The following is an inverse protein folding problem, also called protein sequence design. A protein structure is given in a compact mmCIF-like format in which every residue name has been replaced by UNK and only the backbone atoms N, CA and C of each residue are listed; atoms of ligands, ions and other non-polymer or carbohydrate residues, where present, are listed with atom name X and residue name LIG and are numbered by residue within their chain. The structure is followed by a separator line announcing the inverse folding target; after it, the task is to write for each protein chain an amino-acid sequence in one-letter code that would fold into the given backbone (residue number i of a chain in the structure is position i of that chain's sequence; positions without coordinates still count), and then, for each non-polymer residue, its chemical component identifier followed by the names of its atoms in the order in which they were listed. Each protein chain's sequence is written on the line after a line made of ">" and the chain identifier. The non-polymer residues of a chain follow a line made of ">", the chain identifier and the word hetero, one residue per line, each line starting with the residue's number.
data_IF_541232802238
#
_entry.id   IF_541232802238
#
_cell.length_a   1.000
_cell.length_b   1.000
_cell.length_c   1.000
_cell.angle_alpha   90.00
_cell.angle_beta   90.00
_cell.angle_gamma   90.00
#
_symmetry.space_group_name_H-M   'P 1'
#
loop_
_entity.id
_entity.type
_entity.pdbx_description
1 polymer ?
#
# COMPACT_ATOMS: atom_id res chain seq x y z
N UNK A 1 19.76 63.93 -2.45
CA UNK A 1 19.87 62.18 -1.92
C UNK A 1 18.29 61.72 -2.26
N UNK A 2 18.63 60.78 -3.44
CA UNK A 2 17.50 60.27 -4.21
C UNK A 2 17.15 58.55 -3.13
N UNK A 3 16.39 58.76 -1.95
CA UNK A 3 16.18 57.40 -2.24
C UNK A 3 15.57 56.37 -3.18
N UNK A 4 16.10 55.47 -2.99
CA UNK A 4 15.77 54.07 -3.81
C UNK A 4 15.60 53.19 -3.07
N UNK A 5 14.10 53.07 -2.80
CA UNK A 5 13.34 51.91 -2.31
C UNK A 5 13.34 50.24 -3.18
N UNK A 6 14.34 49.28 -2.44
CA UNK A 6 14.73 48.03 -3.03
C UNK A 6 12.97 47.28 -2.52
N UNK A 7 12.48 47.26 -3.67
CA UNK A 7 11.25 46.44 -3.88
C UNK A 7 11.54 44.57 -3.26
N UNK A 8 11.62 44.00 -2.39
CA UNK A 8 12.38 42.90 -2.09
C UNK A 8 10.93 41.94 -2.61
N UNK A 9 10.90 41.25 -3.96
CA UNK A 9 9.50 40.55 -4.23
C UNK A 9 10.52 39.18 -3.62
N UNK A 10 9.64 39.05 -2.58
CA UNK A 10 10.12 37.80 -1.98
C UNK A 10 9.09 36.37 -3.05
N UNK A 11 9.69 36.19 -3.54
CA UNK A 11 9.24 34.84 -4.49
C UNK A 11 9.06 34.27 -3.49
N UNK A 12 8.29 33.45 -3.43
CA UNK A 12 8.48 32.20 -2.36
C UNK A 12 8.32 31.10 -3.60
N UNK A 13 9.19 30.45 -3.24
CA UNK A 13 9.21 29.13 -4.49
C UNK A 13 8.10 28.13 -3.61
N UNK A 14 6.94 28.05 -3.67
CA UNK A 14 6.48 26.55 -4.10
C UNK A 14 7.27 25.77 -4.80
N UNK A 15 7.58 24.87 -3.67
CA UNK A 15 8.25 23.77 -4.50
C UNK A 15 7.27 23.00 -5.43
N UNK A 16 7.49 23.60 -6.35
CA UNK A 16 6.78 22.48 -7.65
C UNK A 16 6.80 21.05 -7.34
N UNK A 17 6.46 20.64 -6.22
CA UNK A 17 6.20 18.99 -6.23
C UNK A 17 6.37 18.06 -7.15
N UNK A 18 7.28 17.53 -7.82
CA UNK A 18 7.30 16.66 -8.89
C UNK A 18 6.14 16.13 -9.30
N UNK A 19 5.36 16.71 -10.28
CA UNK A 19 4.38 15.92 -10.56
C UNK A 19 4.97 14.53 -11.47
N UNK A 20 4.41 13.30 -10.68
CA UNK A 20 4.68 12.06 -11.59
C UNK A 20 4.62 12.40 -13.14
N UNK A 21 5.79 11.89 -13.57
CA UNK A 21 5.58 11.79 -15.37
C UNK A 21 4.34 10.96 -15.82
N UNK A 22 4.14 10.25 -14.61
CA UNK A 22 3.34 8.81 -14.96
C UNK A 22 2.16 9.10 -14.19
N UNK A 23 1.75 10.62 -13.72
CA UNK A 23 0.32 10.81 -12.98
C UNK A 23 -0.96 10.19 -14.17
N UNK A 24 -1.02 10.63 -15.36
CA UNK A 24 -1.99 10.09 -16.53
C UNK A 24 -2.31 8.77 -16.41
N UNK A 25 -0.97 8.12 -16.85
CA UNK A 25 -0.70 6.40 -16.61
C UNK A 25 -1.70 6.17 -15.26
N UNK A 26 -1.28 6.25 -13.91
CA UNK A 26 -1.54 5.75 -13.27
C UNK A 26 -3.50 6.26 -13.18
N UNK A 27 -3.51 7.29 -12.88
CA UNK A 27 -5.32 7.29 -13.79
C UNK A 27 -5.86 5.69 -14.55
N UNK A 28 -5.57 5.98 -15.95
CA UNK A 28 -6.10 4.70 -16.89
C UNK A 28 -5.80 3.27 -15.92
N UNK A 29 -4.40 2.83 -15.07
CA UNK A 29 -4.37 1.60 -14.44
C UNK A 29 -5.41 1.86 -13.49
N UNK A 30 -5.46 2.43 -12.31
CA UNK A 30 -6.52 2.34 -11.70
C UNK A 30 -8.12 2.39 -12.37
N UNK A 31 -8.52 3.33 -13.29
CA UNK A 31 -9.98 2.98 -13.63
C UNK A 31 -10.13 1.81 -14.21
N UNK A 32 -9.21 1.13 -15.17
CA UNK A 32 -8.92 -0.14 -15.76
C UNK A 32 -9.21 -1.32 -14.36
N UNK A 33 -8.34 -1.08 -13.43
CA UNK A 33 -8.52 -2.31 -12.20
C UNK A 33 -9.78 -2.35 -11.73
N UNK A 34 -10.13 -0.75 -11.39
CA UNK A 34 -11.65 -1.13 -10.74
C UNK A 34 -12.72 -1.24 -11.45
N UNK A 35 -12.43 -1.87 -12.53
CA UNK A 35 -13.38 -2.15 -13.61
C UNK A 35 -13.39 -3.42 -13.97
N UNK A 36 -12.35 -4.47 -13.43
CA UNK A 36 -11.79 -5.34 -13.60
C UNK A 36 -11.03 -5.85 -14.71
N UNK A 37 -10.59 -4.88 -15.39
CA UNK A 37 -9.81 -5.00 -16.69
C UNK A 37 -7.71 -4.82 -16.44
N UNK A 38 -7.46 -5.01 -15.47
CA UNK A 38 -6.28 -4.99 -14.77
C UNK A 38 -5.45 -5.98 -14.64
N UNK A 39 -3.62 -6.09 -15.12
CA UNK A 39 -3.01 -7.31 -14.91
C UNK A 39 -2.00 -6.91 -13.87
N UNK A 40 -2.05 -6.02 -13.30
CA UNK A 40 -1.41 -5.38 -12.01
C UNK A 40 -1.54 -5.53 -10.69
N UNK A 41 -0.57 -6.21 -10.16
CA UNK A 41 -0.25 -7.21 -9.00
C UNK A 41 -0.75 -6.43 -7.42
N UNK A 42 -0.43 -4.48 -7.64
CA UNK A 42 -0.28 -4.07 -6.63
C UNK A 42 -1.02 -2.74 -7.14
N UNK A 43 -1.70 -2.06 -6.59
CA UNK A 43 -2.24 -0.79 -6.97
C UNK A 43 -1.97 0.45 -6.13
N UNK A 44 -1.01 -0.15 -5.04
CA UNK A 44 -0.65 0.98 -4.16
C UNK A 44 0.42 1.93 -4.74
N UNK A 45 1.12 1.76 -5.85
CA UNK A 45 1.48 3.43 -6.32
C UNK A 45 1.01 3.74 -7.37
N UNK A 46 0.06 3.81 -7.47
CA UNK A 46 -0.94 4.07 -8.70
C UNK A 46 -1.96 5.31 -7.84
N UNK A 47 -2.40 4.37 -6.57
CA UNK A 47 -3.31 5.17 -5.62
C UNK A 47 -2.94 6.13 -5.33
N UNK A 48 -1.31 6.07 -4.49
CA UNK A 48 -0.47 6.98 -4.35
C UNK A 48 -0.32 8.24 -4.91
N UNK A 49 0.18 8.03 -6.42
CA UNK A 49 0.04 9.23 -7.28
C UNK A 49 -1.18 9.52 -7.58
N UNK A 50 -2.41 8.86 -7.57
CA UNK A 50 -3.83 9.85 -7.34
C UNK A 50 -4.01 10.83 -5.82
N UNK A 51 -3.64 10.16 -4.38
CA UNK A 51 -4.21 10.71 -3.85
C UNK A 51 -3.43 12.04 -3.77
N UNK A 52 -1.88 11.81 -3.76
CA UNK A 52 -0.83 13.17 -3.63
C UNK A 52 -0.90 13.83 -4.26
N UNK A 53 -1.09 13.69 -5.92
CA UNK A 53 -1.24 14.49 -6.94
C UNK A 53 -2.16 14.96 -7.95
N UNK A 54 -3.67 14.01 -7.79
CA UNK A 54 -4.56 13.95 -8.14
C UNK A 54 -5.68 15.39 -8.68
N UNK A 55 -5.28 16.13 -7.56
CA UNK A 55 -5.63 17.65 -7.93
C UNK A 55 -5.38 18.43 -8.56
N UNK A 56 -4.34 17.79 -9.95
CA UNK A 56 -3.90 18.56 -10.41
C UNK A 56 -4.34 17.91 -12.08
N UNK A 57 -4.58 17.15 -11.71
CA UNK A 57 -5.56 16.22 -13.08
C UNK A 57 -6.30 17.27 -14.19
N UNK A 58 -6.90 17.05 -15.24
CA UNK A 58 -7.59 17.42 -16.11
C UNK A 58 -9.40 17.29 -15.27
N UNK A 59 -10.21 18.13 -15.82
CA UNK A 59 -11.70 17.73 -15.73
C UNK A 59 -12.14 16.54 -15.76
N UNK A 60 -11.89 15.98 -17.02
CA UNK A 60 -12.10 14.96 -17.61
C UNK A 60 -11.71 13.95 -17.05
N UNK A 61 -10.59 13.77 -16.70
CA UNK A 61 -9.90 12.85 -15.72
C UNK A 61 -10.51 12.89 -14.17
N UNK A 62 -10.54 13.70 -13.66
CA UNK A 62 -11.56 14.01 -12.33
C UNK A 62 -12.48 13.65 -12.22
N UNK A 63 -13.66 14.15 -13.57
CA UNK A 63 -14.94 13.15 -13.58
C UNK A 63 -14.60 11.55 -13.71
N UNK A 64 -13.53 11.29 -14.38
CA UNK A 64 -13.50 9.57 -14.89
C UNK A 64 -13.42 8.94 -13.36
N UNK A 65 -12.61 9.63 -12.09
CA UNK A 65 -12.31 9.13 -11.06
C UNK A 65 -13.32 8.91 -9.93
N UNK A 66 -14.09 10.23 -10.44
CA UNK A 66 -15.45 10.52 -9.48
C UNK A 66 -16.09 9.70 -9.71
N UNK A 67 -16.14 9.22 -11.05
CA UNK A 67 -17.60 7.86 -10.96
C UNK A 67 -16.83 6.70 -10.65
N UNK A 68 -16.05 6.21 -10.34
CA UNK A 68 -15.53 4.95 -8.98
C UNK A 68 -15.19 5.21 -7.58
N UNK A 69 -15.53 6.68 -6.98
CA UNK A 69 -15.51 7.46 -5.68
C UNK A 69 -15.07 8.09 -5.37
N UNK A 70 -13.69 8.59 -6.16
CA UNK A 70 -12.73 9.53 -5.69
C UNK A 70 -12.77 11.09 -5.81
N UNK A 71 -12.89 11.36 -4.79
CA UNK A 71 -12.93 13.08 -4.43
C UNK A 71 -11.63 13.88 -4.61
N UNK A 72 -12.24 15.40 -4.65
CA UNK A 72 -11.41 16.24 -5.31
C UNK A 72 -11.24 17.62 -4.47
N UNK A 73 -10.11 18.07 -4.19
CA UNK A 73 -10.28 19.62 -3.36
C UNK A 73 -9.67 19.44 -2.03
N UNK A 74 -9.59 18.33 -1.57
CA UNK A 74 -8.59 18.02 -0.30
C UNK A 74 -7.20 17.73 -0.68
N UNK A 75 -6.39 18.03 0.52
CA UNK A 75 -5.01 18.19 0.78
C UNK A 75 -4.78 16.40 -0.16
N UNK A 76 -5.40 15.57 0.47
CA UNK A 76 -5.24 14.31 -0.23
C UNK A 76 -6.23 14.41 -1.35
N UNK A 77 -6.33 13.75 -2.46
CA UNK A 77 -7.57 12.80 -3.38
C UNK A 77 -7.73 11.57 -3.10
N UNK A 78 -8.85 11.37 -2.30
CA UNK A 78 -8.73 9.78 -1.58
C UNK A 78 -10.63 9.28 -1.77
N UNK A 79 -11.05 8.02 -1.79
CA UNK A 79 -12.31 7.48 -2.07
C UNK A 79 -13.24 7.54 -0.85
N UNK A 80 -14.00 8.67 -1.08
CA UNK A 80 -14.99 8.95 -0.27
C UNK A 80 -14.16 9.28 1.05
N UNK A 81 -15.57 10.49 1.75
CA UNK A 81 -14.93 11.25 2.88
C UNK A 81 -15.68 10.50 4.32
N UNK A 82 -16.79 9.86 4.10
CA UNK A 82 -17.91 9.65 5.19
C UNK A 82 -17.62 7.83 5.31
N UNK A 83 -17.62 7.25 4.34
CA UNK A 83 -17.58 5.91 4.32
C UNK A 83 -16.47 5.54 3.78
N UNK A 84 -15.55 4.54 3.58
CA UNK A 84 -14.88 3.93 2.93
C UNK A 84 -15.47 2.87 1.85
N UNK A 85 -15.02 3.13 0.69
CA UNK A 85 -15.96 1.88 -0.19
C UNK A 85 -15.88 0.83 -0.31
N UNK A 86 -14.59 0.51 0.31
CA UNK A 86 -13.77 -0.85 0.60
C UNK A 86 -14.53 -1.34 1.79
N UNK A 87 -15.38 -0.71 2.80
CA UNK A 87 -16.62 -1.22 3.94
C UNK A 87 -17.89 -1.31 3.13
N UNK A 88 -18.01 -1.38 2.30
CA UNK A 88 -19.48 -1.94 1.71
C UNK A 88 -19.81 -2.76 1.47
N UNK A 89 -20.32 -3.60 2.32
CA UNK A 89 -21.01 -4.99 2.22
C UNK A 89 -20.20 -6.11 3.41
N UNK A 90 -19.78 -5.31 3.83
CA UNK A 90 -18.56 -6.01 4.57
C UNK A 90 -19.08 -6.23 6.30
N UNK A 91 -20.29 -7.24 6.48
CA UNK A 91 -21.00 -6.81 7.69
C UNK A 91 -20.36 -7.57 9.20
N UNK A 92 -19.18 -8.22 9.32
CA UNK A 92 -18.50 -8.76 9.79
C UNK A 92 -17.39 -8.36 10.34
N UNK A 93 -16.85 -8.31 11.41
CA UNK A 93 -15.27 -7.74 12.39
C UNK A 93 -14.61 -8.87 12.52
N UNK A 94 -13.35 -8.82 12.88
CA UNK A 94 -12.53 -9.78 13.37
C UNK A 94 -11.29 -8.81 14.05
N UNK A 95 -11.06 -8.68 15.23
CA UNK A 95 -10.14 -7.76 15.85
C UNK A 95 -9.07 -9.18 16.16
N UNK A 96 -7.74 -8.71 15.76
CA UNK A 96 -6.77 -9.29 15.98
C UNK A 96 -5.10 -8.59 16.51
N UNK A 97 -5.04 -8.54 17.45
CA UNK A 97 -3.78 -7.69 18.11
C UNK A 97 -3.93 -6.23 17.74
N UNK A 98 -3.07 -5.63 16.54
CA UNK A 98 -3.25 -4.27 15.86
C UNK A 98 -4.14 -4.21 15.01
N UNK A 99 -4.57 -5.52 14.21
CA UNK A 99 -5.43 -5.42 13.11
C UNK A 99 -7.09 -5.60 13.28
N UNK A 100 -7.73 -4.91 12.56
CA UNK A 100 -9.11 -5.31 12.31
C UNK A 100 -9.38 -5.69 11.00
N UNK A 101 -10.29 -6.49 10.78
CA UNK A 101 -10.12 -6.75 9.72
C UNK A 101 -11.98 -7.11 9.31
N UNK A 102 -12.37 -6.41 8.32
CA UNK A 102 -13.56 -6.27 7.79
C UNK A 102 -14.27 -7.21 6.77
N UNK A 103 -15.18 -7.89 6.86
CA UNK A 103 -15.51 -9.41 5.92
C UNK A 103 -16.78 -9.69 5.99
N UNK A 104 -16.93 -9.96 5.10
CA UNK A 104 -18.32 -10.75 4.99
C UNK A 104 -18.49 -12.67 4.65
N UNK A 105 -19.61 -12.88 4.70
CA UNK A 105 -19.67 -14.42 4.33
C UNK A 105 -20.63 -14.67 3.43
N UNK A 106 -21.70 -13.62 2.67
CA UNK A 106 -22.20 -13.26 1.54
C UNK A 106 -22.03 -12.70 0.46
N UNK A 107 -22.77 -12.69 -0.51
CA UNK A 107 -22.79 -11.88 -1.73
C UNK A 107 -21.38 -11.99 -2.76
N UNK A 108 -20.57 -11.03 -3.49
CA UNK A 108 -19.36 -11.17 -4.18
C UNK A 108 -18.23 -10.67 -3.07
N UNK A 109 -18.39 -10.55 -2.00
CA UNK A 109 -17.20 -10.37 -0.66
C UNK A 109 -17.17 -11.11 -0.30
N UNK A 110 -17.84 -12.42 -0.58
CA UNK A 110 -17.73 -13.70 0.66
C UNK A 110 -16.44 -14.10 0.79
N UNK A 111 -16.03 -14.32 2.18
CA UNK A 111 -15.48 -15.34 2.09
C UNK A 111 -15.83 -16.92 2.15
N UNK A 112 -14.63 -18.13 2.51
CA UNK A 112 -15.18 -19.30 2.54
C UNK A 112 -15.32 -19.11 4.31
N UNK A 113 -16.62 -19.96 4.41
CA UNK A 113 -17.37 -19.31 5.46
C UNK A 113 -16.87 -20.86 6.84
N UNK A 114 -16.14 -21.55 6.34
CA UNK A 114 -15.70 -23.18 6.77
C UNK A 114 -15.10 -22.56 8.07
N UNK A 115 -15.70 -23.18 9.48
CA UNK A 115 -15.46 -22.71 10.26
C UNK A 115 -14.58 -24.30 11.39
N UNK A 116 -13.29 -24.69 10.77
CA UNK A 116 -13.21 -25.71 11.84
C UNK A 116 -12.94 -25.88 12.56
N UNK A 117 -12.97 -25.11 13.99
CA UNK A 117 -12.61 -24.91 15.49
C UNK A 117 -13.47 -24.52 16.24
N UNK A 118 -14.50 -23.58 15.34
CA UNK A 118 -15.72 -23.38 16.14
C UNK A 118 -16.24 -22.37 17.19
N UNK A 119 -14.93 -21.35 16.06
CA UNK A 119 -14.57 -19.78 17.08
C UNK A 119 -15.81 -18.77 16.69
N UNK A 120 -16.45 -19.02 15.53
CA UNK A 120 -17.55 -18.27 15.04
C UNK A 120 -16.54 -17.04 13.84
N UNK A 121 -15.56 -17.09 13.88
CA UNK A 121 -15.09 -16.53 12.25
C UNK A 121 -14.30 -17.82 11.40
N UNK A 122 -14.38 -17.49 10.19
CA UNK A 122 -14.13 -18.58 8.71
C UNK A 122 -12.55 -18.36 9.32
N UNK A 123 -12.40 -19.46 9.35
CA UNK A 123 -10.99 -20.29 9.35
C UNK A 123 -9.52 -19.38 8.14
N UNK A 124 -10.54 -18.85 7.30
CA UNK A 124 -9.99 -17.97 5.74
C UNK A 124 -9.32 -16.89 6.41
N UNK A 125 -10.03 -16.25 7.58
CA UNK A 125 -9.55 -14.73 8.35
C UNK A 125 -9.11 -15.04 9.08
N UNK A 126 -9.16 -16.46 9.78
CA UNK A 126 -7.91 -16.57 11.02
C UNK A 126 -6.79 -16.65 10.43
N UNK A 127 -6.63 -17.45 8.78
CA UNK A 127 -5.14 -17.71 8.78
C UNK A 127 -4.81 -16.30 8.26
N UNK A 128 -6.01 -15.31 7.71
CA UNK A 128 -5.31 -14.19 7.53
C UNK A 128 -4.48 -13.28 8.68
N UNK A 129 -5.22 -13.41 9.60
CA UNK A 129 -5.76 -12.63 10.58
C UNK A 129 -4.24 -13.11 11.03
N UNK A 130 -3.65 -14.11 11.75
CA UNK A 130 -2.44 -14.78 11.84
C UNK A 130 -1.31 -14.69 10.79
N UNK A 131 -1.49 -14.77 9.84
CA UNK A 131 0.13 -13.95 8.85
C UNK A 131 0.15 -12.83 9.22
N UNK A 132 -1.00 -12.00 8.71
CA UNK A 132 -0.83 -10.32 9.51
C UNK A 132 -0.01 -9.87 10.66
N UNK A 133 -0.24 -10.91 11.52
CA UNK A 133 0.34 -10.78 13.02
C UNK A 133 1.56 -11.40 12.66
N UNK A 134 1.92 -12.06 12.41
CA UNK A 134 3.30 -12.22 11.67
C UNK A 134 4.32 -11.64 11.07
N UNK A 135 3.72 -10.55 10.07
CA UNK A 135 4.30 -9.80 9.43
C UNK A 135 4.19 -8.73 10.24
N UNK A 136 3.37 -8.38 10.81
CA UNK A 136 3.86 -7.30 11.91
C UNK A 136 4.97 -7.14 12.96
N UNK A 137 5.24 -8.57 13.45
CA UNK A 137 5.93 -9.05 14.41
C UNK A 137 7.39 -8.80 13.77
N UNK A 138 7.24 -9.43 12.72
CA UNK A 138 9.12 -9.52 11.92
C UNK A 138 9.22 -7.95 11.08
N UNK A 139 8.78 -7.00 10.81
CA UNK A 139 8.62 -5.74 10.48
C UNK A 139 8.65 -4.65 11.65
N UNK A 140 8.26 -4.61 12.51
CA UNK A 140 8.24 -4.14 13.62
C UNK A 140 8.99 -4.57 15.06
N UNK A 141 8.97 -5.70 15.53
CA UNK A 141 9.83 -6.05 16.40
C UNK A 141 10.91 -6.46 16.09
N UNK A 142 11.32 -7.35 14.79
CA UNK A 142 12.26 -7.72 14.50
C UNK A 142 13.04 -7.00 13.35
N UNK A 143 12.54 -6.41 13.16
CA UNK A 143 13.45 -5.41 11.79
C UNK A 143 13.20 -4.08 12.38
N UNK A 144 12.17 -3.46 13.14
CA UNK A 144 12.20 -2.06 14.06
C UNK A 144 11.82 -0.80 13.45
N UNK A 145 11.08 -1.17 12.39
CA UNK A 145 10.24 -0.08 11.69
C UNK A 145 9.21 0.23 12.84
N UNK A 146 9.01 1.90 12.58
CA UNK A 146 7.68 2.17 13.13
C UNK A 146 6.78 2.13 12.93
N UNK A 147 5.67 1.54 13.57
CA UNK A 147 3.99 1.19 13.37
C UNK A 147 3.55 2.39 12.49
N UNK A 148 2.54 2.22 11.42
CA UNK A 148 2.23 2.90 10.92
C UNK A 148 0.89 3.51 11.62
N UNK A 149 1.03 5.10 11.17
CA UNK A 149 0.40 6.24 11.81
C UNK A 149 -1.28 5.56 11.81
N UNK A 150 -1.79 5.61 12.84
CA UNK A 150 -3.32 4.95 13.12
C UNK A 150 -4.20 6.38 12.93
N UNK A 151 -4.97 5.96 12.51
CA UNK A 151 -6.65 6.70 12.14
C UNK A 151 -7.18 7.44 13.74
N UNK A 152 -7.16 6.80 14.09
CA UNK A 152 -7.86 7.06 15.31
C UNK A 152 -8.27 7.82 16.14
N UNK A 153 -7.00 9.15 15.54
CA UNK A 153 -7.33 10.67 15.77
C UNK A 153 -8.24 11.37 15.20
N UNK A 154 -8.72 10.80 14.01
CA UNK A 154 -9.91 11.88 13.04
C UNK A 154 -10.79 12.06 13.71
N UNK A 155 -11.81 12.94 13.50
CA UNK A 155 -12.67 13.12 14.16
C UNK A 155 -13.90 12.27 13.42
N UNK A 156 -14.95 12.16 14.49
CA UNK A 156 -15.98 10.79 14.17
C UNK A 156 -16.90 11.29 12.82
N UNK A 157 -16.40 12.15 12.36
CA UNK A 157 -17.38 12.83 11.01
C UNK A 157 -16.64 11.76 9.85
N UNK A 158 -15.35 11.28 9.88
CA UNK A 158 -14.75 10.34 9.26
C UNK A 158 -14.61 8.83 9.38
N UNK A 159 -14.78 8.38 8.49
CA UNK A 159 -15.08 7.16 8.87
C UNK A 159 -13.35 6.53 9.02
N UNK A 160 -13.03 5.61 10.09
CA UNK A 160 -11.65 5.34 10.98
C UNK A 160 -12.17 3.45 10.80
N UNK A 161 -13.12 3.05 10.36
CA UNK A 161 -12.64 2.03 10.24
C UNK A 161 -14.13 1.57 11.61
N UNK A 162 -14.06 1.96 12.90
CA UNK A 162 -14.92 1.99 14.11
C UNK A 162 -13.84 1.50 15.11
N UNK A 163 -12.38 2.30 14.99
CA UNK A 163 -11.48 1.77 15.71
C UNK A 163 -10.24 2.22 15.46
N UNK A 164 -9.11 2.50 16.31
CA UNK A 164 -7.73 2.68 15.99
C UNK A 164 -7.10 1.69 15.70
N UNK A 165 -7.45 0.66 15.58
CA UNK A 165 -6.73 -0.24 14.65
C UNK A 165 -6.52 -0.44 13.03
N UNK A 166 -5.68 -0.82 12.79
CA UNK A 166 -5.44 -1.01 11.10
C UNK A 166 -6.46 -1.95 9.97
N UNK A 167 -7.04 -1.48 9.43
CA UNK A 167 -8.04 -1.86 9.11
C UNK A 167 -7.21 -2.41 7.73
N UNK A 168 -8.19 -4.07 7.67
CA UNK A 168 -7.38 -4.60 6.33
C UNK A 168 -9.49 -4.50 5.90
N UNK A 169 -9.68 -4.57 4.48
CA UNK A 169 -10.80 -5.10 3.92
C UNK A 169 -10.49 -6.23 2.89
N UNK A 170 -11.55 -7.20 3.92
CA UNK A 170 -11.27 -8.39 2.79
C UNK A 170 -12.54 -8.62 1.77
N UNK A 171 -12.26 -8.56 0.18
CA UNK A 171 -13.24 -8.94 -0.79
C UNK A 171 -13.05 -8.86 -1.80
N UNK A 172 -13.91 -9.16 -2.66
CA UNK A 172 -13.23 -9.22 -4.00
C UNK A 172 -12.98 -8.17 -4.66
N UNK A 173 -11.81 -8.01 -4.96
CA UNK A 173 -10.67 -6.77 -5.90
C UNK A 173 -10.90 -7.53 -7.17
N UNK A 174 -11.67 -6.54 -8.31
CA UNK A 174 -11.64 -6.83 -9.33
C UNK A 174 -10.38 -6.52 -9.99
N UNK A 175 -10.28 -7.44 -11.43
CA UNK A 175 -8.77 -7.65 -11.78
C UNK A 175 -7.76 -8.93 -11.17
N UNK A 176 -6.72 -8.73 -11.71
CA UNK A 176 -5.41 -9.64 -11.24
C UNK A 176 -4.57 -8.72 -10.09
N UNK A 177 -4.96 -7.95 -9.62
CA UNK A 177 -4.70 -7.19 -8.63
C UNK A 177 -4.80 -8.12 -7.09
N UNK A 178 -3.71 -8.42 -6.54
CA UNK A 178 -3.60 -9.00 -5.35
C UNK A 178 -4.24 -8.49 -4.00
N UNK A 179 -3.31 -7.17 -4.07
CA UNK A 179 -3.97 -6.19 -2.66
C UNK A 179 -3.49 -4.90 -3.07
N UNK A 180 -4.01 -3.74 -1.77
CA UNK A 180 -3.51 -2.52 -2.02
C UNK A 180 -3.45 -1.91 -0.68
N UNK A 181 -2.74 -1.31 -0.66
CA UNK A 181 -2.34 -0.06 0.35
C UNK A 181 -3.32 1.32 0.03
N UNK A 182 -3.96 1.81 0.69
CA UNK A 182 -4.98 3.41 0.23
C UNK A 182 -4.22 4.00 0.74
N UNK A 183 -3.35 5.70 0.99
CA UNK A 183 -2.99 6.55 1.76
C UNK A 183 -4.76 7.15 2.27
N UNK A 184 -4.73 7.64 3.29
CA UNK A 184 -6.14 8.69 3.17
C UNK A 184 -5.35 9.57 3.81
N UNK A 185 -5.18 10.30 4.92
CA UNK A 185 -4.77 11.69 5.73
C UNK A 185 -3.61 11.92 6.14
N UNK A 186 -2.67 13.05 5.90
CA UNK A 186 -1.80 13.37 6.48
C UNK A 186 -2.05 13.33 8.21
N UNK A 187 -0.77 12.48 8.39
CA UNK A 187 -0.11 12.14 10.09
C UNK A 187 0.94 12.84 10.37
N UNK A 188 1.25 14.35 9.80
CA UNK A 188 2.46 14.54 10.28
C UNK A 188 2.63 14.86 11.94
N UNK A 189 4.37 15.04 11.93
CA UNK A 189 4.20 15.12 13.49
C UNK A 189 3.78 13.46 14.41
N UNK A 190 3.61 12.44 14.05
CA UNK A 190 3.30 11.59 14.48
C UNK A 190 4.42 11.03 15.72
N UNK A 191 5.83 11.07 15.29
CA UNK A 191 7.42 10.78 16.01
C UNK A 191 7.23 9.72 16.19
N UNK A 192 6.77 8.49 15.36
CA UNK A 192 6.28 7.27 15.89
C UNK A 192 7.47 6.53 15.23
N UNK A 193 8.73 7.19 14.86
CA UNK A 193 9.98 6.71 13.93
C UNK A 193 10.90 6.64 15.50
N UNK A 194 11.58 5.44 16.19
CA UNK A 194 12.47 5.94 17.07
C UNK A 194 14.18 5.86 16.45
N UNK A 195 14.14 5.57 15.43
CA UNK A 195 15.73 5.38 14.65
C UNK A 195 15.96 6.48 14.41
N UNK A 196 14.97 8.28 14.21
CA UNK A 196 15.38 9.35 13.60
C UNK A 196 14.98 10.38 14.65
N UNK A 197 15.86 11.60 14.15
CA UNK A 197 15.44 12.43 15.53
C UNK A 197 14.82 13.44 14.29
N UNK A 198 15.09 12.95 12.65
CA UNK A 198 13.49 13.34 12.02
C UNK A 198 12.39 13.51 12.09
N UNK A 199 11.76 14.33 12.17
CA UNK A 199 9.89 14.20 12.48
C UNK A 199 9.27 14.01 10.97
N UNK A 200 8.59 13.11 11.12
CA UNK A 200 7.77 13.08 9.85
C UNK A 200 7.00 14.08 9.54
N UNK A 201 7.12 14.62 8.39
CA UNK A 201 6.12 15.73 7.57
C UNK A 201 5.61 15.44 6.58
N UNK A 202 5.63 13.80 5.77
CA UNK A 202 4.71 13.52 5.22
C UNK A 202 4.23 12.13 5.38
N UNK A 203 3.72 12.07 6.67
CA UNK A 203 3.68 10.81 6.83
C UNK A 203 1.79 10.59 6.42
N UNK A 204 0.87 9.37 6.43
CA UNK A 204 -0.04 9.54 5.95
C UNK A 204 -0.47 7.87 6.82
N UNK A 205 -1.82 8.19 7.48
CA UNK A 205 -2.98 6.65 7.45
C UNK A 205 -2.60 6.37 6.28
N UNK A 206 -3.43 5.32 6.18
CA UNK A 206 -3.70 4.24 5.21
C UNK A 206 -4.72 3.40 5.91
N UNK A 207 -5.22 1.99 4.75
CA UNK A 207 -5.97 1.11 5.10
C UNK A 207 -5.79 0.05 4.14
N UNK A 208 -5.80 -1.20 4.08
CA UNK A 208 -5.73 -1.91 3.33
C UNK A 208 -6.91 -2.93 2.95
N UNK A 209 -6.65 -3.27 1.32
CA UNK A 209 -7.43 -4.36 0.99
C UNK A 209 -6.90 -5.39 0.56
N UNK A 210 -7.37 -6.63 0.92
CA UNK A 210 -7.14 -7.69 0.98
C UNK A 210 -7.99 -8.87 -0.14
N UNK A 211 -7.91 -9.63 -0.91
CA UNK A 211 -8.87 -10.55 -1.64
C UNK A 211 -9.62 -11.58 -0.75
N UNK A 212 -11.04 -11.44 -0.92
CA UNK A 212 -12.11 -12.77 -0.11
C UNK A 212 -11.34 -14.34 -0.81
N UNK A 213 -10.81 -14.67 -1.91
CA UNK A 213 -9.91 -15.44 -2.12
C UNK A 213 -8.79 -15.46 -3.26
N UNK A 214 -7.76 -16.55 -3.37
CA UNK A 214 -6.70 -16.07 -4.10
C UNK A 214 -6.59 -17.31 -4.90
N UNK A 215 -7.69 -18.01 -5.23
CA UNK A 215 -8.11 -18.82 -6.56
C UNK A 215 -7.57 -18.54 -7.95
N UNK A 216 -6.94 -18.91 -8.84
CA UNK A 216 -5.65 -18.18 -9.48
C UNK A 216 -4.82 -17.16 -9.42
N UNK A 217 -4.25 -17.45 -8.41
CA UNK A 217 -3.40 -16.34 -7.91
C UNK A 217 -1.92 -17.10 -7.70
N UNK A 218 -1.96 -18.38 -7.98
CA UNK A 218 -0.83 -19.57 -7.28
C UNK A 218 -1.14 -20.71 -8.22
N UNK A 219 0.12 -21.07 -8.27
CA UNK A 219 -0.14 -23.02 -8.96
C UNK A 219 0.42 -23.76 -7.96
N UNK A 220 -0.22 -25.23 -7.81
CA UNK A 220 0.65 -25.94 -6.79
C UNK A 220 2.34 -26.58 -7.44
N UNK A 221 2.49 -25.99 -8.51
CA UNK A 221 4.23 -26.27 -9.34
C UNK A 221 4.92 -25.53 -9.37
N UNK A 222 4.41 -23.94 -9.09
CA UNK A 222 5.51 -22.90 -9.00
C UNK A 222 6.77 -23.03 -8.70
N UNK A 223 7.72 -22.64 -9.43
CA UNK A 223 9.44 -22.99 -9.29
C UNK A 223 9.79 -21.58 -7.99
N UNK A 224 8.51 -20.55 -8.43
CA UNK A 224 8.89 -19.06 -7.86
C UNK A 224 7.51 -18.40 -7.74
N UNK A 225 7.54 -18.16 -6.38
CA UNK A 225 6.08 -17.95 -6.37
C UNK A 225 5.20 -18.81 -6.02
N UNK A 226 3.51 -17.99 -5.26
CA UNK A 226 3.02 -19.21 -4.68
C UNK A 226 2.20 -20.43 -4.73
N UNK A 227 2.31 -21.12 -3.94
CA UNK A 227 1.76 -22.62 -4.38
C UNK A 227 0.82 -23.05 -3.35
N UNK A 228 0.11 -22.27 -2.88
CA UNK A 228 -1.39 -22.09 -2.14
C UNK A 228 -1.77 -20.93 -1.42
N UNK A 229 -2.75 -20.79 -1.48
CA UNK A 229 -3.82 -19.97 -1.26
C UNK A 229 -3.39 -19.39 0.17
N UNK A 230 -2.47 -19.97 0.94
CA UNK A 230 -1.98 -19.02 2.10
C UNK A 230 -0.97 -18.55 1.77
N UNK A 231 0.16 -19.08 0.92
CA UNK A 231 1.24 -18.45 0.71
C UNK A 231 0.82 -17.04 -0.52
N UNK A 232 0.07 -17.24 -1.35
CA UNK A 232 -0.25 -16.12 -1.84
C UNK A 232 -1.15 -14.93 -0.76
N UNK A 233 -1.23 -15.13 0.33
CA UNK A 233 -1.98 -14.03 1.46
C UNK A 233 -0.36 -14.12 1.91
N UNK A 234 0.38 -14.84 2.50
CA UNK A 234 1.47 -14.67 2.59
C UNK A 234 2.44 -13.19 1.85
N UNK A 235 2.51 -13.37 0.65
CA UNK A 235 3.15 -12.48 -0.28
C UNK A 235 2.60 -11.20 0.09
N UNK A 236 1.17 -11.40 -0.30
CA UNK A 236 0.03 -10.34 -0.38
C UNK A 236 0.43 -9.21 1.14
N UNK A 237 0.25 -10.18 1.73
CA UNK A 237 0.24 -9.32 3.50
C UNK A 237 1.82 -8.76 3.86
N UNK A 238 2.56 -9.31 3.14
CA UNK A 238 4.11 -8.99 3.57
C UNK A 238 4.63 -7.29 2.54
N UNK A 239 4.10 -7.32 1.32
CA UNK A 239 4.27 -6.41 0.31
C UNK A 239 3.40 -5.32 0.98
N UNK A 240 2.01 -5.52 0.87
CA UNK A 240 1.19 -4.48 1.26
C UNK A 240 1.16 -3.71 2.54
N UNK A 241 1.85 -4.80 3.11
CA UNK A 241 1.83 -4.21 5.39
C UNK A 241 3.45 -3.26 5.06
N UNK A 242 4.11 -3.90 4.11
CA UNK A 242 5.33 -2.65 3.86
C UNK A 242 5.33 -1.69 3.04
N UNK A 243 4.25 -1.31 2.39
CA UNK A 243 3.72 0.04 1.98
C UNK A 243 2.64 0.90 2.76
N UNK A 244 1.83 0.24 3.95
CA UNK A 244 1.95 0.89 5.35
C UNK A 244 2.78 1.33 6.01
N UNK A 245 4.08 0.73 6.35
CA UNK A 245 4.60 1.14 7.20
C UNK A 245 5.34 3.13 6.19
N UNK A 246 5.74 2.24 5.16
CA UNK A 246 6.43 3.19 4.35
C UNK A 246 5.43 4.52 4.21
N UNK A 247 4.27 4.48 4.23
CA UNK A 247 2.97 5.58 4.09
C UNK A 247 3.80 6.64 5.46
N UNK A 248 4.16 5.80 6.68
CA UNK A 248 4.62 6.45 8.03
C UNK A 248 5.76 7.13 7.76
N UNK A 249 6.16 6.59 6.86
CA UNK A 249 8.08 7.45 6.83
C UNK A 249 7.78 8.66 5.74
N UNK A 250 7.49 8.66 4.99
CA UNK A 250 7.10 9.51 3.53
C UNK A 250 6.15 9.22 2.61
N UNK A 251 5.47 9.50 2.41
CA UNK A 251 4.23 8.73 1.36
C UNK A 251 4.83 9.74 -0.15
N UNK A 252 5.32 10.84 -0.25
CA UNK A 252 6.21 11.30 -1.58
C UNK A 252 7.22 10.50 -1.76
N UNK A 253 7.72 9.51 -0.93
CA UNK A 253 9.07 8.63 -1.95
C UNK A 253 8.52 8.41 -2.88
N UNK A 254 9.89 8.04 -3.44
CA UNK A 254 9.71 7.44 -4.99
C UNK A 254 9.38 6.07 -4.86
N UNK A 255 8.47 5.87 -6.07
CA UNK A 255 7.54 4.91 -6.19
C UNK A 255 8.70 3.66 -6.69
N UNK A 256 9.82 3.34 -7.47
CA UNK A 256 10.41 2.41 -7.61
C UNK A 256 11.21 1.62 -6.25
N UNK A 257 11.56 2.78 -5.15
CA UNK A 257 11.79 2.24 -3.94
C UNK A 257 10.66 1.71 -3.06
N UNK A 258 9.64 2.42 -2.81
CA UNK A 258 8.06 1.53 -2.53
C UNK A 258 8.33 -0.07 -3.15
N UNK A 259 8.06 -0.26 -4.33
CA UNK A 259 7.83 -1.33 -4.70
C UNK A 259 9.23 -2.44 -4.44
N UNK A 260 10.31 -2.16 -4.39
CA UNK A 260 11.26 -2.89 -4.39
C UNK A 260 11.72 -2.95 -2.58
N UNK A 261 11.37 -2.52 -1.90
CA UNK A 261 11.30 -2.87 -0.42
C UNK A 261 10.20 -3.54 -0.34
N UNK A 262 9.32 -3.36 -0.84
CA UNK A 262 8.06 -4.49 -0.38
C UNK A 262 8.48 -5.79 -1.04
N UNK A 263 8.49 -5.51 -2.31
CA UNK A 263 9.09 -6.80 -2.72
C UNK A 263 10.53 -7.21 -1.99
N UNK A 264 11.44 -6.73 -1.85
CA UNK A 264 12.31 -7.38 -0.66
C UNK A 264 11.40 -8.12 0.66
N UNK A 265 10.66 -7.42 1.06
CA UNK A 265 9.42 -7.94 2.55
C UNK A 265 9.12 -9.34 2.13
N UNK A 266 8.68 -9.09 1.03
CA UNK A 266 7.99 -10.69 0.63
C UNK A 266 9.06 -11.83 0.88
N UNK A 267 10.60 -11.24 0.64
CA UNK A 267 11.76 -12.80 0.84
C UNK A 267 12.16 -12.49 2.33
N UNK A 268 12.24 -11.04 3.25
CA UNK A 268 12.57 -11.22 4.15
C UNK A 268 11.83 -11.94 5.03
N UNK A 269 10.50 -12.09 4.93
CA UNK A 269 9.21 -12.77 5.78
C UNK A 269 9.18 -14.05 5.37
N UNK A 270 8.73 -14.34 4.11
CA UNK A 270 8.52 -15.46 3.45
C UNK A 270 9.93 -16.06 2.87
N UNK A 271 10.92 -16.56 2.92
CA UNK A 271 12.50 -16.63 1.95
C UNK A 271 11.88 -18.14 0.87
N UNK A 272 10.88 -18.57 1.53
CA UNK A 272 10.53 -20.06 1.43
C UNK A 272 9.72 -20.43 0.09
N UNK A 273 9.08 -18.75 -0.18
CA UNK A 273 8.26 -19.04 -1.62
C UNK A 273 8.90 -18.15 -2.75
N UNK A 274 9.94 -17.64 -2.19
CA UNK A 274 10.67 -16.84 -3.68
C UNK A 274 9.82 -16.17 -5.18
N UNK A 275 8.93 -15.60 -4.43
CA UNK A 275 8.22 -15.19 -5.53
C UNK A 275 9.13 -13.89 -6.29
N UNK A 276 10.03 -12.96 -5.55
CA UNK A 276 10.78 -12.07 -5.79
C UNK A 276 11.96 -12.40 -7.15
N UNK A 277 12.45 -13.96 -7.45
CA UNK A 277 12.90 -14.20 -7.89
C UNK A 277 12.33 -14.30 -9.39
N UNK A 278 10.98 -14.28 -10.08
CA UNK A 278 10.15 -14.21 -10.91
C UNK A 278 10.92 -13.03 -11.76
N UNK A 279 11.18 -11.61 -11.37
CA UNK A 279 11.73 -10.34 -11.69
C UNK A 279 12.86 -10.41 -12.22
N UNK A 280 14.08 -11.22 -11.27
CA UNK A 280 15.13 -10.97 -12.19
C UNK A 280 15.77 -11.50 -13.23
N UNK A 281 14.75 -12.13 -14.02
CA UNK A 281 15.06 -12.74 -15.23
C UNK A 281 15.12 -11.22 -16.14
N UNK A 282 13.65 -10.68 -16.36
CA UNK A 282 14.14 -9.73 -16.95
C UNK A 282 14.77 -8.17 -16.27
N UNK A 283 14.59 -7.99 -14.90
CA UNK A 283 16.26 -7.09 -14.40
C UNK A 283 17.53 -7.26 -15.09
N UNK A 284 17.93 -8.62 -14.97
CA UNK A 284 19.13 -8.84 -15.50
C UNK A 284 19.25 -8.85 -16.67
N UNK A 285 18.06 -8.76 -17.97
CA UNK A 285 18.55 -8.66 -19.62
C UNK A 285 18.35 -7.59 -19.44
N UNK A 286 18.34 -6.04 -19.06
CA UNK A 286 18.10 -4.80 -19.13
C UNK A 286 18.87 -3.87 -18.37
N UNK A 287 20.11 -4.69 -18.37
CA UNK A 287 20.99 -3.40 -17.15
C UNK A 287 21.34 -1.98 -17.42
N UNK A 288 20.81 -2.08 -18.33
CA UNK A 288 20.84 0.16 -18.74
C UNK A 288 20.08 -0.07 -18.41
N UNK A 289 19.02 -0.22 -17.79
CA UNK A 289 18.05 0.26 -17.59
C UNK A 289 18.00 0.91 -16.41
N UNK A 290 17.72 2.71 -15.84
CA UNK A 290 18.06 3.02 -14.54
C UNK A 290 16.99 2.44 -13.56
N UNK A 291 17.10 2.04 -12.13
CA UNK A 291 16.71 1.56 -11.26
C UNK A 291 15.44 1.97 -10.88
N UNK A 292 15.19 3.27 -11.37
CA UNK A 292 13.54 3.95 -11.36
C UNK A 292 12.80 3.68 -12.47
N UNK A 293 13.18 3.17 -13.59
CA UNK A 293 12.53 2.87 -15.13
C UNK A 293 10.87 2.55 -14.35
N UNK A 294 10.07 3.37 -14.75
CA UNK A 294 8.79 2.74 -14.64
C UNK A 294 7.93 1.29 -15.48
N UNK A 295 8.35 0.44 -14.62
CA UNK A 295 7.85 -0.96 -15.44
C UNK A 295 8.09 -2.01 -14.38
N UNK A 296 7.60 -3.23 -14.51
CA UNK A 296 7.87 -4.12 -13.61
C UNK A 296 9.62 -4.30 -13.23
N UNK A 297 10.04 -3.45 -13.91
CA UNK A 297 11.35 -3.33 -13.55
C UNK A 297 11.59 -2.98 -12.03
N UNK A 298 10.56 -2.01 -11.64
CA UNK A 298 10.72 -1.69 -10.39
C UNK A 298 10.43 -3.08 -9.04
N UNK A 299 9.68 -4.09 -9.53
CA UNK A 299 9.82 -5.34 -8.43
C UNK A 299 11.13 -6.29 -8.73
N UNK A 300 12.04 -6.04 -9.60
CA UNK A 300 13.17 -6.47 -9.91
C UNK A 300 14.33 -5.53 -9.28
N UNK A 301 13.64 -4.17 -9.04
CA UNK A 301 14.61 -3.49 -7.95
C UNK A 301 15.11 -3.82 -6.79
N UNK A 302 14.45 -5.40 -6.16
CA UNK A 302 14.51 -5.70 -5.17
C UNK A 302 15.56 -6.16 -4.82
N UNK A 303 16.84 -6.57 -5.50
CA UNK A 303 17.90 -6.92 -5.29
C UNK A 303 19.01 -6.13 -4.49
N UNK A 304 18.74 -4.60 -4.76
CA UNK A 304 19.66 -3.22 -4.63
C UNK A 304 19.03 -3.45 -2.55
N UNK A 305 18.08 -2.66 -2.28
CA UNK A 305 17.78 -3.03 -0.75
C UNK A 305 18.03 -4.85 -0.17
N UNK A 306 17.99 -5.57 -0.86
CA UNK A 306 18.44 -7.13 -0.23
C UNK A 306 20.10 -7.28 -0.24
N UNK A 307 20.48 -6.53 -1.28
CA UNK A 307 22.04 -6.54 -1.05
C UNK A 307 22.82 -5.61 -0.22
N UNK A 308 21.89 -4.34 0.26
CA UNK A 308 21.69 -3.39 1.69
C UNK A 308 22.22 -4.16 2.98
N UNK A 309 20.32 -4.98 2.56
CA UNK A 309 20.18 -5.50 4.26
C UNK A 309 21.39 -6.19 4.54
N UNK A 310 21.61 -7.47 3.72
CA UNK A 310 22.39 -8.51 3.59
C UNK A 310 24.29 -8.23 4.15
N UNK A 311 24.65 -7.02 3.33
CA UNK A 311 26.21 -6.52 3.64
C UNK A 311 26.34 -4.85 4.75
N UNK A 312 25.29 -4.36 4.78
CA UNK A 312 25.26 -3.14 5.60
C UNK A 312 24.78 -3.37 7.07
N UNK A 313 23.97 -4.64 7.92
CA UNK A 313 23.76 -4.22 8.83
C UNK A 313 22.59 -4.03 8.84
N UNK A 314 21.46 -4.79 8.18
CA UNK A 314 20.17 -5.10 7.96
C UNK A 314 19.21 -3.70 7.62
N UNK A 315 17.87 -3.98 7.98
CA UNK A 315 17.22 -3.06 7.17
C UNK A 315 16.61 -1.86 7.85
N UNK A 316 17.64 -1.68 9.01
CA UNK A 316 18.21 -0.14 10.28
C UNK A 316 18.73 0.76 8.64
N UNK A 317 19.47 0.59 7.67
CA UNK A 317 20.07 1.13 7.05
C UNK A 317 19.47 1.75 5.76
N UNK A 318 18.34 1.42 5.54
CA UNK A 318 17.55 1.27 4.41
C UNK A 318 16.71 2.33 4.99
#
# INVERSE_FOLDING_TARGET
>A
MRNISYLVILLSSMSLANIPANLRQSVEIVIKAFSGNSQIRCLTPYLKDIALYGNQLTNEQKSRLRNIGFQFGLPIVHRAMNERPESEGLDHLHDNGYFRFHYTTSGIHAVDSTDADGNNVPDYIDQMANVFAHVATVQLDSIGYAEPPSDGWLPVTYDNGGSSHYDIYVRNIASNTFGYAQSEYFANNTGNNEHTTVTEINALTSLMAMRNNYTGFYAPNNQYGATSELEAVQLTAAHEYQHAVQFGYDGYEKTWLFEATATQMEEQIYDGINDCHTWLPSWFAEPQKSIDHPSEHWYGSFIFPQYIFEHFGGSLTL
#
